data_IF_157471442137
#
_entry.id   IF_157471442137
#
_cell.length_a   1.000
_cell.length_b   1.000
_cell.length_c   1.000
_cell.angle_alpha   90.00
_cell.angle_beta   90.00
_cell.angle_gamma   90.00
#
_symmetry.space_group_name_H-M   'P 1'
#
loop_
_entity.id
_entity.type
_entity.pdbx_description
1 polymer ?
#
# COMPACT_ATOMS: atom_id res chain seq x y z
N UNK A 1 1.99 -13.52 -10.51
CA UNK A 1 1.10 -13.21 -11.90
C UNK A 1 0.97 -11.88 -11.71
N UNK A 2 0.85 -10.64 -10.49
CA UNK A 2 1.37 -9.15 -10.38
C UNK A 2 2.75 -9.30 -11.00
N UNK A 3 3.97 -10.23 -11.06
CA UNK A 3 4.74 -10.29 -11.08
C UNK A 3 5.68 -9.74 -12.64
N UNK A 4 4.39 -10.43 -14.04
CA UNK A 4 4.37 -10.37 -15.36
C UNK A 4 4.36 -9.11 -16.03
N UNK A 5 3.03 -8.27 -15.12
CA UNK A 5 2.93 -6.97 -15.72
C UNK A 5 3.67 -5.41 -15.45
N UNK A 6 4.40 -6.23 -13.84
CA UNK A 6 5.44 -5.76 -13.61
C UNK A 6 6.14 -5.60 -14.31
N UNK A 7 6.92 -6.84 -14.55
CA UNK A 7 8.43 -7.05 -14.82
C UNK A 7 8.48 -6.28 -16.08
N UNK A 8 7.45 -6.05 -17.09
CA UNK A 8 7.68 -5.18 -18.44
C UNK A 8 7.99 -3.80 -17.76
N UNK A 9 7.03 -3.02 -16.77
CA UNK A 9 7.19 -2.02 -16.78
C UNK A 9 8.48 -1.31 -16.10
N UNK A 10 8.54 -1.59 -15.18
CA UNK A 10 9.84 -1.57 -14.14
C UNK A 10 11.35 -2.15 -15.47
N UNK A 11 10.89 -2.90 -16.41
CA UNK A 11 12.17 -3.08 -17.39
C UNK A 11 11.79 -1.74 -18.58
N UNK A 12 11.13 -1.23 -18.65
CA UNK A 12 10.85 -0.70 -19.66
C UNK A 12 11.09 1.21 -19.00
N UNK A 13 10.63 1.38 -17.94
CA UNK A 13 11.32 2.59 -17.04
C UNK A 13 12.86 2.48 -16.80
N UNK A 14 13.55 1.38 -15.95
CA UNK A 14 15.10 1.41 -15.66
C UNK A 14 15.80 1.49 -16.90
N UNK A 15 14.83 0.93 -18.39
CA UNK A 15 16.16 1.25 -19.30
C UNK A 15 15.95 2.41 -19.95
N UNK A 16 14.86 3.21 -19.47
CA UNK A 16 14.52 4.63 -20.64
C UNK A 16 15.82 5.37 -20.35
N UNK A 17 17.05 5.24 -19.15
CA UNK A 17 17.97 6.32 -19.07
C UNK A 17 19.22 5.28 -19.08
N UNK A 18 18.98 4.09 -19.24
CA UNK A 18 20.39 2.85 -19.57
C UNK A 18 21.48 3.91 -20.71
N UNK A 19 22.51 4.67 -20.08
CA UNK A 19 23.22 5.43 -21.06
C UNK A 19 23.76 4.48 -21.87
N UNK A 20 23.68 4.97 -23.40
CA UNK A 20 24.68 4.15 -24.31
C UNK A 20 26.12 4.64 -24.25
N UNK A 21 26.80 3.14 -24.03
CA UNK A 21 28.11 3.11 -23.85
C UNK A 21 28.91 4.57 -24.80
N UNK A 22 29.57 5.47 -24.04
CA UNK A 22 30.45 6.20 -24.67
C UNK A 22 31.40 5.66 -24.99
N UNK A 23 31.45 5.94 -26.64
CA UNK A 23 32.68 5.55 -27.08
C UNK A 23 33.63 6.70 -26.63
N UNK A 24 34.55 5.82 -25.38
CA UNK A 24 36.03 6.26 -24.91
C UNK A 24 37.09 5.62 -25.24
N UNK A 25 38.05 5.64 -26.11
CA UNK A 25 38.77 5.50 -26.28
C UNK A 25 40.01 4.80 -25.48
N UNK A 26 40.08 3.29 -25.49
CA UNK A 26 41.42 2.83 -24.94
C UNK A 26 41.91 2.76 -23.38
N UNK A 27 41.26 1.96 -22.49
CA UNK A 27 41.82 1.48 -21.27
C UNK A 27 40.99 0.14 -21.05
N UNK A 28 42.09 -0.60 -21.70
CA UNK A 28 41.98 -2.66 -21.10
C UNK A 28 41.63 -2.45 -19.50
N UNK A 29 40.35 -2.24 -19.26
CA UNK A 29 39.72 -2.99 -17.84
C UNK A 29 39.60 -4.39 -17.83
N UNK A 30 40.22 -5.04 -16.87
CA UNK A 30 40.36 -6.11 -16.77
C UNK A 30 39.07 -7.09 -16.82
N UNK A 31 39.11 -7.58 -17.78
CA UNK A 31 37.65 -8.46 -18.30
C UNK A 31 37.83 -9.62 -17.66
N UNK A 32 37.45 -9.61 -16.60
CA UNK A 32 36.83 -10.11 -15.45
C UNK A 32 35.08 -10.90 -15.55
N UNK A 33 34.78 -11.51 -15.88
CA UNK A 33 34.12 -12.30 -16.47
C UNK A 33 33.27 -12.70 -15.40
N UNK A 34 31.63 -11.18 -15.30
CA UNK A 34 31.00 -11.52 -13.58
C UNK A 34 30.58 -12.87 -13.50
N UNK A 35 31.07 -13.26 -12.38
CA UNK A 35 30.89 -14.68 -11.61
C UNK A 35 29.10 -14.65 -11.60
N UNK A 36 28.88 -13.64 -11.08
CA UNK A 36 27.48 -13.54 -10.81
C UNK A 36 26.62 -14.07 -12.03
N UNK A 37 26.35 -13.34 -13.22
CA UNK A 37 25.90 -13.16 -14.41
C UNK A 37 25.90 -14.71 -15.01
N UNK A 38 26.89 -15.26 -14.53
CA UNK A 38 27.51 -16.64 -15.10
C UNK A 38 26.60 -17.84 -14.19
N UNK A 39 26.03 -17.26 -12.78
CA UNK A 39 24.83 -18.26 -12.03
C UNK A 39 23.81 -18.59 -12.92
N UNK A 40 23.65 -19.93 -12.46
CA UNK A 40 21.83 -20.26 -12.88
C UNK A 40 20.70 -19.84 -12.13
N UNK A 41 19.79 -18.87 -12.86
CA UNK A 41 18.61 -18.31 -12.66
C UNK A 41 18.21 -18.40 -11.50
N UNK A 42 17.97 -19.30 -11.23
CA UNK A 42 17.62 -20.20 -9.80
C UNK A 42 17.97 -19.88 -8.42
N UNK A 43 19.45 -19.87 -8.78
CA UNK A 43 20.53 -19.50 -7.43
C UNK A 43 20.63 -18.36 -7.14
N UNK A 44 20.18 -17.36 -8.26
CA UNK A 44 20.03 -15.52 -8.26
C UNK A 44 19.07 -14.98 -7.56
N UNK A 45 17.55 -16.06 -8.09
CA UNK A 45 16.45 -16.01 -7.16
C UNK A 45 16.95 -16.52 -5.55
N UNK A 46 17.38 -17.80 -5.40
CA UNK A 46 17.54 -17.96 -3.76
C UNK A 46 18.39 -16.46 -3.51
N UNK A 47 19.32 -15.54 -4.01
CA UNK A 47 20.24 -14.87 -3.24
C UNK A 47 19.20 -13.48 -3.33
N UNK A 48 18.21 -13.50 -4.23
CA UNK A 48 17.22 -12.02 -3.96
C UNK A 48 16.47 -12.45 -3.38
N UNK A 49 15.77 -13.90 -2.94
CA UNK A 49 15.06 -14.25 -1.59
C UNK A 49 15.46 -14.41 -0.10
N UNK A 50 16.44 -13.71 -0.24
CA UNK A 50 17.98 -13.74 1.24
C UNK A 50 17.79 -12.33 1.39
N UNK A 51 17.06 -11.57 0.54
CA UNK A 51 17.31 -10.30 0.61
C UNK A 51 15.91 -9.21 1.23
N UNK A 52 16.04 -9.22 2.44
CA UNK A 52 14.93 -7.98 2.72
C UNK A 52 14.81 -6.81 3.05
N UNK A 53 15.66 -6.26 3.05
CA UNK A 53 15.61 -4.79 2.65
C UNK A 53 15.81 -4.20 1.42
N UNK A 54 14.97 -3.15 0.86
CA UNK A 54 14.57 -2.60 -0.08
C UNK A 54 15.81 -1.97 -1.33
N UNK A 55 16.65 -1.52 -0.53
CA UNK A 55 17.81 -0.58 -0.78
C UNK A 55 19.00 -1.49 -1.54
N UNK A 56 19.24 -2.62 -0.36
CA UNK A 56 20.27 -4.32 -0.71
C UNK A 56 19.53 -4.90 -2.33
N UNK A 57 18.43 -5.26 -2.35
CA UNK A 57 17.81 -5.42 -2.99
C UNK A 57 17.98 -4.75 -4.55
N UNK A 58 17.54 -3.40 -4.82
CA UNK A 58 17.42 -2.35 -5.52
C UNK A 58 19.05 -2.50 -6.23
N UNK A 59 19.99 -2.09 -5.26
CA UNK A 59 21.57 -2.25 -5.11
C UNK A 59 21.80 -3.19 -6.01
N UNK A 60 21.92 -4.44 -5.70
CA UNK A 60 21.86 -6.03 -6.08
C UNK A 60 21.84 -6.04 -8.03
N UNK A 61 20.12 -5.17 -8.39
CA UNK A 61 19.65 -5.68 -9.24
C UNK A 61 20.18 -4.54 -10.18
N UNK A 62 20.57 -3.01 -9.67
CA UNK A 62 21.10 -2.08 -10.70
C UNK A 62 22.67 -2.51 -10.98
N UNK A 63 23.36 -3.67 -10.55
CA UNK A 63 24.51 -3.89 -11.12
C UNK A 63 24.47 -4.61 -12.43
N UNK A 64 23.59 -4.94 -13.02
CA UNK A 64 23.30 -5.40 -14.48
C UNK A 64 21.61 -5.69 -14.82
N UNK A 65 21.65 -5.47 -15.81
CA UNK A 65 20.30 -6.17 -16.53
C UNK A 65 19.46 -7.18 -15.88
N UNK A 66 20.28 -8.12 -16.23
CA UNK A 66 20.15 -9.95 -15.59
C UNK A 66 19.21 -9.79 -14.35
N UNK A 67 20.54 -9.26 -13.46
CA UNK A 67 20.14 -9.22 -11.75
C UNK A 67 18.25 -7.84 -11.23
N UNK A 68 18.46 -7.22 -12.08
CA UNK A 68 17.48 -6.61 -11.94
C UNK A 68 16.24 -7.38 -12.38
N UNK A 69 16.41 -7.99 -13.02
CA UNK A 69 14.94 -8.87 -14.10
C UNK A 69 14.85 -9.72 -13.17
N UNK A 70 15.84 -10.33 -12.86
CA UNK A 70 15.57 -11.67 -11.86
C UNK A 70 15.22 -11.23 -10.84
N UNK A 71 15.46 -10.06 -9.77
CA UNK A 71 15.11 -9.89 -9.00
C UNK A 71 14.31 -8.92 -8.59
N UNK A 72 13.88 -8.63 -10.07
CA UNK A 72 12.15 -7.74 -9.49
C UNK A 72 11.53 -8.31 -8.72
N UNK A 73 10.94 -9.41 -8.98
CA UNK A 73 9.96 -10.62 -8.19
C UNK A 73 10.15 -10.22 -6.71
N UNK A 74 11.47 -10.18 -6.01
CA UNK A 74 11.84 -9.86 -4.91
C UNK A 74 11.24 -8.61 -3.83
N UNK A 75 11.62 -7.59 -5.07
CA UNK A 75 11.71 -6.35 -5.02
C UNK A 75 10.16 -5.80 -4.86
N UNK A 76 9.67 -6.80 -5.48
CA UNK A 76 8.16 -5.97 -5.52
C UNK A 76 7.48 -7.02 -4.24
N UNK A 77 7.98 -8.05 -3.66
CA UNK A 77 7.35 -8.63 -2.81
C UNK A 77 7.58 -7.81 -1.28
N UNK A 78 8.95 -7.10 -1.40
CA UNK A 78 9.40 -6.29 -0.53
C UNK A 78 8.72 -4.89 -0.51
N UNK A 79 8.51 -4.43 -1.36
CA UNK A 79 7.34 -2.91 -1.78
C UNK A 79 6.35 -3.12 -1.46
N UNK A 80 6.05 -4.09 -1.61
CA UNK A 80 4.27 -4.56 -1.19
C UNK A 80 4.23 -4.83 -0.19
N UNK A 81 5.11 -5.92 0.82
CA UNK A 81 5.28 -5.99 2.21
C UNK A 81 4.97 -4.43 3.26
N UNK A 82 5.83 -3.43 2.53
CA UNK A 82 5.71 -2.17 3.22
C UNK A 82 4.43 -1.46 3.63
N UNK A 83 3.72 -1.23 1.46
CA UNK A 83 2.43 -0.77 1.81
C UNK A 83 1.38 -1.49 2.76
N UNK A 84 1.48 -2.94 2.48
CA UNK A 84 0.53 -3.71 2.86
C UNK A 84 0.53 -4.54 4.04
N UNK A 85 1.38 -4.27 4.81
CA UNK A 85 1.97 -4.88 6.52
C UNK A 85 0.26 -4.82 6.62
N UNK A 86 -0.65 -4.61 6.88
CA UNK A 86 -1.68 -4.60 7.50
C UNK A 86 -2.73 -5.90 6.29
N UNK A 87 -2.52 -5.85 5.08
CA UNK A 87 -3.20 -6.96 4.58
C UNK A 87 -3.83 -7.83 4.91
N UNK A 88 -4.82 -8.67 4.79
CA UNK A 88 -5.69 -9.40 5.80
C UNK A 88 -5.94 -9.09 7.00
N UNK A 89 -5.45 -8.07 7.85
CA UNK A 89 -5.68 -7.65 9.00
C UNK A 89 -7.01 -6.98 9.06
N UNK A 90 -7.70 -6.95 10.16
CA UNK A 90 -8.76 -5.88 10.49
C UNK A 90 -8.15 -4.88 11.02
N UNK A 91 -9.35 -4.16 9.90
CA UNK A 91 -9.34 -2.53 10.23
C UNK A 91 -10.63 -1.95 10.98
N UNK A 92 -10.48 -1.12 12.09
CA UNK A 92 -11.38 0.36 12.56
C UNK A 92 -10.96 1.27 12.97
N UNK A 93 -11.45 2.33 12.71
CA UNK A 93 -11.35 3.63 13.19
C UNK A 93 -12.01 3.61 14.75
N UNK A 94 -11.93 4.13 15.75
CA UNK A 94 -12.47 3.33 17.33
C UNK A 94 -12.44 5.70 17.71
N UNK A 95 -13.92 6.01 18.01
CA UNK A 95 -14.17 6.96 18.47
C UNK A 95 -13.64 6.91 20.03
N UNK A 96 -12.43 7.94 20.40
CA UNK A 96 -11.71 8.23 22.19
C UNK A 96 -12.63 7.91 23.42
N UNK A 97 -14.05 7.83 23.13
CA UNK A 97 -14.84 7.51 24.56
C UNK A 97 -15.55 6.13 24.12
N UNK A 98 -15.51 5.27 23.47
CA UNK A 98 -15.74 4.09 23.21
C UNK A 98 -15.52 3.05 23.83
N UNK A 99 -15.97 2.43 24.72
CA UNK A 99 -15.86 1.56 25.49
C UNK A 99 -15.79 0.15 24.95
N UNK A 100 -14.77 -0.98 25.92
CA UNK A 100 -14.76 -2.13 25.06
C UNK A 100 -16.29 -3.08 25.22
N UNK A 101 -16.94 -2.62 25.82
CA UNK A 101 -18.38 -3.02 25.40
C UNK A 101 -18.90 -3.05 24.39
N UNK A 102 -18.91 -1.13 24.32
CA UNK A 102 -19.38 -1.13 23.06
C UNK A 102 -18.83 -0.77 21.48
N UNK A 103 -17.54 -1.57 21.54
CA UNK A 103 -16.96 -2.16 20.16
C UNK A 103 -17.75 -2.84 19.12
N UNK A 104 -17.86 -2.37 18.26
CA UNK A 104 -18.82 -3.25 16.72
C UNK A 104 -18.64 -5.07 17.12
N UNK A 105 -19.84 -5.33 17.14
CA UNK A 105 -19.94 -6.69 17.17
C UNK A 105 -18.79 -7.95 16.68
N UNK A 106 -18.20 -8.80 17.76
CA UNK A 106 -17.56 -9.98 17.45
C UNK A 106 -16.27 -9.86 16.62
N UNK A 107 -15.89 -9.20 15.48
CA UNK A 107 -14.98 -8.65 14.40
C UNK A 107 -13.86 -8.25 14.77
N UNK A 108 -13.77 -6.90 15.51
CA UNK A 108 -12.90 -6.49 16.27
C UNK A 108 -11.86 -7.40 17.19
N UNK A 109 -12.20 -7.59 17.43
CA UNK A 109 -11.63 -8.27 18.62
C UNK A 109 -11.74 -9.83 18.65
N UNK A 110 -10.95 -10.70 18.94
CA UNK A 110 -10.87 -11.91 19.34
C UNK A 110 -11.45 -12.36 20.68
N UNK A 111 -11.92 -13.19 21.19
CA UNK A 111 -12.09 -13.40 23.02
C UNK A 111 -10.57 -13.47 23.50
N UNK A 112 -8.92 -14.41 22.45
CA UNK A 112 -8.22 -14.17 23.22
C UNK A 112 -7.45 -12.25 23.40
N UNK A 113 -7.28 -11.37 22.32
CA UNK A 113 -7.64 -10.12 22.32
C UNK A 113 -8.18 -9.57 23.45
N UNK A 114 -9.60 -9.14 23.66
CA UNK A 114 -10.43 -9.17 24.70
C UNK A 114 -9.38 -9.24 26.27
N UNK A 115 -8.88 -10.84 26.23
CA UNK A 115 -8.70 -11.36 27.52
C UNK A 115 -7.06 -10.02 27.69
N UNK A 116 -6.86 -10.17 26.68
CA UNK A 116 -5.20 -8.85 26.45
C UNK A 116 -6.13 -7.63 27.24
N UNK A 117 -6.56 -6.88 26.72
CA UNK A 117 -7.63 -5.93 27.05
C UNK A 117 -8.51 -5.93 27.85
N UNK A 118 -8.15 -6.52 29.03
CA UNK A 118 -9.12 -7.19 30.21
C UNK A 118 -9.63 -5.85 30.82
N UNK A 119 -10.94 -6.30 31.58
CA UNK A 119 -12.36 -5.40 31.97
C UNK A 119 -11.68 -4.51 33.13
N UNK A 120 -11.66 -3.25 32.91
CA UNK A 120 -11.29 -2.23 34.05
C UNK A 120 -10.90 -0.23 33.33
N UNK A 121 -9.33 -0.54 33.35
CA UNK A 121 -8.68 0.54 32.96
C UNK A 121 -8.55 1.12 31.97
N UNK A 122 -8.64 0.33 30.58
CA UNK A 122 -8.02 0.91 29.56
C UNK A 122 -8.74 0.69 28.45
N UNK A 123 -9.54 1.70 27.58
CA UNK A 123 -10.05 1.22 26.25
C UNK A 123 -9.05 1.21 25.07
N UNK A 124 -9.86 0.39 24.04
CA UNK A 124 -9.13 -0.07 23.12
C UNK A 124 -8.44 1.15 22.04
N UNK A 125 -9.19 2.49 22.28
CA UNK A 125 -8.21 3.64 21.59
C UNK A 125 -7.04 3.58 22.91
N UNK A 126 -7.27 3.76 24.06
CA UNK A 126 -6.27 3.93 24.60
C UNK A 126 -4.91 2.77 24.57
N UNK A 127 -5.62 1.98 24.28
CA UNK A 127 -4.41 0.82 24.36
C UNK A 127 -3.77 0.67 22.93
N UNK A 128 -4.38 1.26 21.71
CA UNK A 128 -4.06 2.28 20.53
C UNK A 128 -3.37 2.67 20.20
N UNK A 129 -3.13 3.86 21.18
CA UNK A 129 -2.83 5.29 21.74
C UNK A 129 -1.21 5.20 22.30
N UNK A 130 -1.33 4.13 23.11
CA UNK A 130 0.35 3.65 23.22
C UNK A 130 1.03 3.15 22.60
N UNK A 131 1.01 2.86 21.08
CA UNK A 131 1.75 2.35 20.31
C UNK A 131 2.35 3.68 19.61
N UNK A 132 3.44 3.53 19.62
CA UNK A 132 4.51 4.82 18.93
C UNK A 132 3.75 4.80 17.36
N UNK A 133 3.12 5.88 17.22
CA UNK A 133 2.78 6.13 15.61
C UNK A 133 4.18 5.87 14.72
N UNK A 134 4.18 4.94 13.90
CA UNK A 134 4.65 5.14 12.78
C UNK A 134 4.73 6.36 11.78
N UNK A 135 5.43 7.12 11.65
CA UNK A 135 5.20 8.34 11.56
C UNK A 135 4.97 8.32 10.15
N UNK A 136 4.22 8.93 9.23
CA UNK A 136 4.27 9.64 8.28
C UNK A 136 5.18 9.61 6.95
N UNK A 137 6.53 9.37 7.56
CA UNK A 137 7.53 9.56 6.61
C UNK A 137 7.62 8.07 5.84
N UNK A 138 6.79 8.09 4.83
CA UNK A 138 6.20 7.42 3.81
C UNK A 138 6.80 5.47 3.56
N UNK A 139 6.04 5.10 4.00
CA UNK A 139 6.31 3.50 3.90
C UNK A 139 7.54 3.08 2.71
N UNK A 140 7.82 3.94 1.71
CA UNK A 140 8.55 4.33 0.56
C UNK A 140 9.93 5.53 0.92
N UNK A 141 9.52 5.71 1.31
CA UNK A 141 11.62 6.38 1.78
C UNK A 141 12.39 5.79 1.96
N UNK A 142 13.10 6.20 0.87
CA UNK A 142 14.79 5.58 0.83
C UNK A 142 15.62 6.47 1.73
N UNK A 143 16.53 5.53 2.66
CA UNK A 143 17.94 6.35 3.22
C UNK A 143 17.99 7.63 2.71
N UNK A 144 17.91 8.89 2.64
CA UNK A 144 18.55 9.67 2.16
C UNK A 144 19.91 9.75 1.90
N UNK A 145 20.68 8.78 3.14
CA UNK A 145 22.14 8.76 3.13
C UNK A 145 22.23 7.58 1.75
N UNK A 146 21.18 6.94 1.86
CA UNK A 146 21.76 5.76 0.76
C UNK A 146 21.73 6.24 -0.46
N UNK A 147 20.30 7.50 -0.93
CA UNK A 147 20.02 7.96 -2.41
C UNK A 147 21.50 8.82 -2.58
N UNK A 148 22.11 9.91 -1.61
CA UNK A 148 23.11 10.31 -1.50
C UNK A 148 24.80 9.78 -2.19
N UNK A 149 24.43 8.28 -1.57
CA UNK A 149 25.64 7.46 -2.02
C UNK A 149 25.21 6.92 -3.76
N UNK A 150 24.66 6.63 -4.14
CA UNK A 150 24.30 7.15 -5.72
C UNK A 150 24.63 7.67 -6.46
N UNK A 151 25.19 7.52 -7.98
CA UNK A 151 25.14 8.43 -9.38
C UNK A 151 24.18 8.66 -9.75
N UNK A 152 23.97 10.30 -10.03
CA UNK A 152 22.39 10.64 -10.73
C UNK A 152 22.02 9.52 -11.83
N UNK A 153 22.58 9.01 -12.60
CA UNK A 153 22.35 7.74 -13.07
C UNK A 153 21.21 6.49 -12.33
N UNK A 154 21.99 5.85 -11.37
CA UNK A 154 21.93 5.05 -10.59
C UNK A 154 20.77 5.48 -9.74
N UNK A 155 20.65 6.91 -9.19
CA UNK A 155 19.58 7.40 -8.31
C UNK A 155 18.24 7.19 -8.94
N UNK A 156 18.28 7.52 -10.29
CA UNK A 156 17.10 7.87 -11.22
C UNK A 156 16.48 6.55 -11.43
N UNK A 157 17.66 5.50 -11.82
CA UNK A 157 16.87 4.41 -12.31
C UNK A 157 16.50 3.65 -10.67
N UNK A 158 16.95 4.01 -9.33
CA UNK A 158 16.26 3.27 -8.41
C UNK A 158 14.76 4.29 -8.37
N UNK A 159 14.51 5.18 -8.57
CA UNK A 159 13.39 6.56 -8.26
C UNK A 159 12.67 5.86 -9.41
N UNK A 160 12.80 5.24 -10.44
CA UNK A 160 12.11 4.89 -11.42
C UNK A 160 11.68 3.00 -10.74
N UNK A 161 12.46 2.39 -10.19
CA UNK A 161 11.96 1.64 -9.57
C UNK A 161 11.10 1.32 -8.87
N UNK A 162 11.17 2.16 -7.82
CA UNK A 162 10.27 2.20 -6.63
C UNK A 162 9.13 3.10 -7.28
N UNK A 163 9.41 4.12 -8.16
CA UNK A 163 7.80 5.11 -8.63
C UNK A 163 7.14 3.99 -9.42
N UNK A 164 7.52 3.61 -10.30
CA UNK A 164 6.48 2.07 -10.82
C UNK A 164 6.07 1.18 -9.91
N UNK A 165 6.93 0.84 -8.27
CA UNK A 165 5.71 0.11 -7.61
C UNK A 165 5.11 0.87 -7.10
N UNK A 166 4.75 2.55 -7.21
CA UNK A 166 3.91 3.71 -6.75
C UNK A 166 2.28 3.61 -8.05
N UNK A 167 2.96 3.56 -9.48
CA UNK A 167 2.09 3.31 -10.42
C UNK A 167 1.31 2.01 -10.32
N UNK A 168 1.63 1.02 -9.22
CA UNK A 168 0.79 -0.15 -9.17
C UNK A 168 -0.21 -0.33 -8.27
N UNK A 169 0.40 1.01 -7.40
CA UNK A 169 -0.69 0.92 -6.44
C UNK A 169 -2.31 1.82 -7.00
N UNK A 170 -1.63 2.75 -7.99
CA UNK A 170 -3.09 3.74 -8.30
C UNK A 170 -3.72 3.14 -9.29
N UNK A 171 -3.75 1.42 -9.69
CA UNK A 171 -4.40 0.20 -10.23
C UNK A 171 -4.88 -0.30 -9.44
N UNK A 172 -4.45 -0.42 -8.22
CA UNK A 172 -5.21 -1.12 -6.87
C UNK A 172 -6.59 -1.04 -6.69
N UNK A 173 -7.44 -1.86 -6.38
CA UNK A 173 -8.38 -2.02 -5.80
C UNK A 173 -8.50 -2.07 -4.20
N UNK A 174 -9.27 -1.68 -3.82
CA UNK A 174 -9.28 -1.87 -2.14
C UNK A 174 -10.48 -3.10 -1.80
N UNK A 175 -10.16 -3.85 -0.95
CA UNK A 175 -10.43 -4.70 -0.87
C UNK A 175 -10.89 -5.25 0.09
N UNK A 176 -12.73 -5.55 0.68
CA UNK A 176 -13.21 -5.71 2.02
C UNK A 176 -13.21 -7.70 1.81
N UNK A 177 -12.39 -8.36 2.28
CA UNK A 177 -12.02 -9.70 2.42
C UNK A 177 -13.29 -10.48 2.99
N UNK A 178 -13.78 -9.72 3.90
CA UNK A 178 -15.24 -10.23 4.75
C UNK A 178 -16.05 -10.34 4.06
N UNK A 179 -16.32 -9.96 3.68
CA UNK A 179 -17.54 -9.11 2.61
C UNK A 179 -17.53 -9.72 1.35
N UNK A 180 -16.39 -9.98 0.83
CA UNK A 180 -16.18 -10.15 -0.59
C UNK A 180 -16.88 -9.14 -1.89
N UNK A 181 -16.16 -8.03 -1.35
CA UNK A 181 -16.38 -6.67 -1.95
C UNK A 181 -15.53 -5.74 -2.75
N UNK A 182 -15.13 -4.92 -3.62
CA UNK A 182 -14.08 -4.23 -3.73
C UNK A 182 -14.26 -2.64 -4.36
N UNK A 183 -13.42 -1.54 -4.22
CA UNK A 183 -13.43 -0.23 -4.48
C UNK A 183 -12.26 0.04 -5.06
N UNK A 184 -12.74 0.57 -6.13
CA UNK A 184 -11.95 1.46 -7.67
C UNK A 184 -11.17 2.60 -7.05
N UNK A 185 -10.32 2.61 -7.84
CA UNK A 185 -9.51 3.81 -7.66
C UNK A 185 -9.99 4.47 -8.34
N UNK A 186 -10.37 4.59 -10.01
CA UNK A 186 -10.64 4.87 -10.66
C UNK A 186 -12.03 6.15 -10.11
N UNK A 187 -13.07 5.28 -8.72
CA UNK A 187 -14.06 6.30 -8.72
C UNK A 187 -13.98 7.41 -7.59
N UNK A 188 -12.76 7.50 -7.14
CA UNK A 188 -12.11 8.86 -6.16
C UNK A 188 -11.86 10.07 -7.04
N UNK A 189 -11.77 9.59 -8.60
CA UNK A 189 -11.58 10.90 -9.44
C UNK A 189 -12.02 12.39 -9.28
N UNK A 190 -13.08 12.16 -9.29
CA UNK A 190 -14.23 13.25 -9.03
C UNK A 190 -13.98 13.85 -7.37
N UNK A 191 -13.68 13.49 -7.15
CA UNK A 191 -13.68 13.89 -4.86
C UNK A 191 -12.41 14.62 -4.68
N UNK A 192 -11.90 14.78 -5.61
CA UNK A 192 -10.69 16.41 -5.84
C UNK A 192 -9.30 15.83 -5.33
N UNK A 193 -9.61 15.96 -3.41
CA UNK A 193 -8.11 15.77 -2.26
C UNK A 193 -8.29 13.96 -1.80
N UNK A 194 -9.75 13.89 -2.06
CA UNK A 194 -10.04 12.28 -1.42
C UNK A 194 -9.66 11.37 -1.87
N UNK A 195 -8.88 10.48 -1.66
CA UNK A 195 -8.49 8.98 -2.15
C UNK A 195 -9.08 7.57 -1.05
N UNK A 196 -9.07 6.54 -1.90
CA UNK A 196 -8.88 5.27 -1.11
C UNK A 196 -9.34 5.32 0.21
N UNK A 197 -8.04 5.86 0.92
CA UNK A 197 -8.09 6.15 2.94
C UNK A 197 -9.17 6.78 3.35
N UNK A 198 -9.96 7.73 2.64
CA UNK A 198 -10.73 8.21 3.07
C UNK A 198 -12.16 7.95 2.64
N UNK A 199 -12.23 7.05 1.78
CA UNK A 199 -13.51 6.22 1.72
C UNK A 199 -13.36 5.10 2.20
N UNK A 200 -12.05 4.46 2.91
CA UNK A 200 -12.42 3.30 3.56
C UNK A 200 -12.80 3.76 5.15
N UNK A 201 -12.25 4.84 5.42
CA UNK A 201 -12.01 5.59 6.58
C UNK A 201 -13.68 6.02 7.02
N UNK A 202 -14.43 6.75 5.85
CA UNK A 202 -15.80 6.81 6.26
C UNK A 202 -16.43 5.47 6.30
N UNK A 203 -16.16 4.39 6.14
CA UNK A 203 -16.67 2.85 6.38
C UNK A 203 -16.60 2.26 7.30
N UNK A 204 -15.24 2.64 7.97
CA UNK A 204 -14.73 1.62 9.74
C UNK A 204 -14.72 2.78 10.78
N UNK A 205 -15.52 3.99 10.81
CA UNK A 205 -15.56 4.91 11.84
C UNK A 205 -16.61 3.90 13.09
N UNK A 206 -16.50 4.09 14.37
CA UNK A 206 -17.06 3.34 14.90
C UNK A 206 -17.07 3.75 16.36
N UNK A 207 -18.24 4.84 16.73
CA UNK A 207 -18.63 5.61 18.06
C UNK A 207 -19.71 5.46 18.72
N UNK A 208 -19.82 5.11 19.68
CA UNK A 208 -21.01 5.16 20.46
C UNK A 208 -21.76 6.14 20.92
N UNK A 209 -20.83 7.43 20.74
CA UNK A 209 -20.27 9.08 21.12
C UNK A 209 -20.93 9.16 19.64
N UNK A 210 -22.21 9.99 19.32
CA UNK A 210 -22.74 10.51 18.15
C UNK A 210 -22.17 12.14 17.82
N UNK A 211 -21.39 12.07 19.08
CA UNK A 211 -20.73 13.62 19.38
C UNK A 211 -19.24 13.41 17.71
N UNK A 212 -19.97 13.86 16.57
CA UNK A 212 -18.93 14.26 15.19
C UNK A 212 -18.72 15.97 15.24
N UNK A 213 -17.21 15.90 14.67
CA UNK A 213 -17.29 17.18 14.61
C UNK A 213 -17.54 17.50 12.73
N UNK A 214 -18.68 17.29 12.39
CA UNK A 214 -19.69 16.96 11.39
C UNK A 214 -20.74 16.81 11.51
N UNK A 215 -21.33 17.87 10.39
CA UNK A 215 -23.10 17.70 10.63
C UNK A 215 -23.81 16.31 10.01
N UNK A 216 -22.81 15.40 9.40
CA UNK A 216 -23.21 14.32 9.15
C UNK A 216 -22.93 13.10 10.24
N UNK A 217 -23.86 12.63 10.52
CA UNK A 217 -24.08 11.93 12.16
C UNK A 217 -23.76 10.41 12.01
N UNK A 218 -24.17 9.90 10.46
CA UNK A 218 -24.36 8.04 10.77
C UNK A 218 -23.09 7.61 10.22
N UNK A 219 -21.51 7.92 10.00
CA UNK A 219 -20.51 8.28 10.47
C UNK A 219 -19.86 6.98 11.17
N UNK A 220 -20.59 7.32 12.49
CA UNK A 220 -20.57 6.20 13.57
C UNK A 220 -20.72 4.92 13.48
N UNK A 221 -21.51 4.98 13.07
CA UNK A 221 -21.93 3.20 12.95
C UNK A 221 -21.33 2.82 11.65
N UNK A 222 -20.22 2.71 11.56
CA UNK A 222 -18.99 2.07 9.94
C UNK A 222 -19.55 0.77 10.10
N UNK A 223 -20.34 0.05 8.82
CA UNK A 223 -20.49 -1.43 9.00
C UNK A 223 -19.74 -2.10 8.44
N UNK A 224 -18.43 -1.73 8.27
CA UNK A 224 -17.23 -2.19 7.75
C UNK A 224 -16.15 -2.37 8.60
N UNK A 225 -16.06 -1.44 10.36
CA UNK A 225 -15.41 -1.40 11.59
C UNK A 225 -15.14 -3.07 11.70
N UNK A 226 -13.80 -3.29 11.52
CA UNK A 226 -13.30 -4.41 11.94
C UNK A 226 -13.30 -5.73 10.78
N UNK A 227 -13.43 -5.16 9.92
CA UNK A 227 -13.49 -5.96 8.72
C UNK A 227 -12.00 -6.42 8.28
N UNK A 228 -11.78 -7.73 7.46
CA UNK A 228 -10.17 -7.59 6.92
C UNK A 228 -9.74 -7.39 5.46
N UNK A 229 -8.81 -6.72 5.58
CA UNK A 229 -8.55 -5.79 3.68
C UNK A 229 -7.71 -5.59 3.35
N UNK A 230 -7.58 -5.37 2.12
CA UNK A 230 -6.72 -5.85 1.20
C UNK A 230 -6.10 -4.90 0.53
N UNK A 231 -5.23 -3.73 -0.14
CA UNK A 231 -4.91 -3.50 -1.74
C UNK A 231 -4.49 -4.42 -2.52
N UNK A 232 -4.98 -4.63 -3.95
CA UNK A 232 -4.58 -6.00 -4.44
C UNK A 232 -5.44 -5.29 -5.80
N UNK A 233 -4.89 -6.27 -7.06
CA UNK A 233 -5.65 -5.56 -8.77
C UNK A 233 -6.73 -6.76 -8.67
N UNK A 234 -7.49 -6.29 -9.70
CA UNK A 234 -8.35 -6.83 -9.73
C UNK A 234 -8.40 -8.60 -10.47
N UNK A 235 -7.33 -8.68 -11.28
CA UNK A 235 -6.70 -9.83 -11.94
C UNK A 235 -6.48 -10.96 -10.64
N UNK A 236 -5.76 -10.52 -9.52
CA UNK A 236 -5.30 -10.40 -8.18
C UNK A 236 -6.48 -11.67 -7.37
N UNK A 237 -7.28 -11.12 -6.82
CA UNK A 237 -8.55 -11.52 -6.41
C UNK A 237 -8.76 -13.01 -6.23
N UNK A 238 -8.40 -13.39 -5.21
CA UNK A 238 -8.99 -15.13 -5.10
C UNK A 238 -10.54 -15.10 -5.56
N UNK A 239 -10.39 -15.98 -6.15
CA UNK A 239 -11.52 -16.67 -6.91
C UNK A 239 -12.05 -15.60 -8.20
N UNK A 240 -11.23 -15.13 -9.32
CA UNK A 240 -11.90 -14.39 -10.34
C UNK A 240 -12.82 -13.16 -9.82
N UNK A 241 -12.76 -12.34 -10.39
CA UNK A 241 -13.27 -10.80 -10.32
C UNK A 241 -14.87 -11.13 -10.08
N UNK A 242 -15.58 -12.71 -11.28
CA UNK A 242 -17.12 -12.75 -10.52
C UNK A 242 -17.54 -12.84 -9.12
N UNK A 243 -16.60 -13.51 -8.29
CA UNK A 243 -16.70 -13.73 -7.15
C UNK A 243 -16.90 -12.92 -6.23
N UNK A 244 -16.54 -11.63 -6.76
CA UNK A 244 -16.70 -10.55 -5.72
C UNK A 244 -17.15 -9.37 -6.47
N UNK A 245 -18.36 -8.52 -5.45
CA UNK A 245 -18.68 -7.71 -6.02
C UNK A 245 -18.41 -5.74 -5.79
N UNK A 246 -18.77 -4.75 -7.17
CA UNK A 246 -17.78 -4.41 -7.10
C UNK A 246 -18.92 -3.05 -6.56
N UNK A 247 -18.31 -2.20 -5.02
CA UNK A 247 -19.25 -1.33 -4.20
C UNK A 247 -19.05 0.04 -4.87
N UNK A 248 -18.04 0.15 -5.93
CA UNK A 248 -17.58 1.66 -6.49
C UNK A 248 -18.87 2.27 -6.26
N UNK A 249 -19.98 2.60 -7.36
CA UNK A 249 -20.97 3.22 -6.77
C UNK A 249 -21.53 3.75 -5.37
N UNK A 250 -21.66 2.26 -4.90
CA UNK A 250 -22.48 2.38 -3.27
C UNK A 250 -21.61 3.59 -2.44
N UNK A 251 -20.37 3.33 -2.43
CA UNK A 251 -19.22 4.06 -2.15
C UNK A 251 -18.88 5.60 -1.99
N UNK A 252 -19.24 5.77 -3.46
CA UNK A 252 -19.39 7.18 -4.10
C UNK A 252 -20.49 8.10 -3.41
N UNK A 253 -21.34 7.21 -3.60
CA UNK A 253 -22.97 7.99 -3.26
C UNK A 253 -23.07 7.85 -1.81
N UNK A 254 -22.51 7.41 -1.16
CA UNK A 254 -22.06 7.56 0.42
C UNK A 254 -21.50 8.69 1.08
N UNK A 255 -20.26 8.82 0.05
CA UNK A 255 -19.29 10.07 0.10
C UNK A 255 -19.70 11.51 -0.45
N UNK A 256 -20.88 10.88 -1.25
CA UNK A 256 -21.30 12.17 -1.88
C UNK A 256 -22.53 12.80 -1.44
N UNK A 257 -23.27 11.96 -0.36
CA UNK A 257 -23.80 12.20 1.00
C UNK A 257 -23.21 13.34 2.05
N UNK A 258 -22.40 13.11 2.93
CA UNK A 258 -21.20 12.77 3.66
C UNK A 258 -20.65 14.64 3.22
N UNK A 259 -19.92 14.67 2.03
CA UNK A 259 -20.11 15.94 1.68
C UNK A 259 -20.64 16.76 1.33
N UNK A 260 -22.11 16.70 0.94
CA UNK A 260 -23.43 17.43 0.47
C UNK A 260 -23.77 18.05 2.01
N UNK A 261 -23.57 17.03 2.96
CA UNK A 261 -24.12 17.10 4.53
C UNK A 261 -23.26 18.77 4.92
N UNK A 262 -21.87 18.45 4.84
CA UNK A 262 -20.36 19.36 5.45
C UNK A 262 -20.75 20.06 4.69
N UNK A 263 -20.59 20.78 3.44
CA UNK A 263 -20.22 21.53 2.42
C UNK A 263 -21.70 21.89 1.62
N UNK A 264 -22.58 21.53 1.47
CA UNK A 264 -23.95 21.74 0.58
C UNK A 264 -23.61 21.22 -0.83
N UNK A 265 -24.89 21.98 -1.35
CA UNK A 265 -24.63 21.35 -3.07
C UNK A 265 -23.47 21.77 -3.69
N UNK A 266 -22.91 22.45 -3.35
CA UNK A 266 -21.09 23.26 -3.83
C UNK A 266 -19.91 22.82 -3.12
N UNK A 267 -20.04 21.55 -2.94
CA UNK A 267 -19.14 20.41 -2.26
C UNK A 267 -17.69 20.27 -3.05
N UNK A 268 -18.19 20.00 -4.52
CA UNK A 268 -17.24 20.13 -5.58
C UNK A 268 -16.38 21.19 -5.93
N UNK A 269 -16.99 22.58 -5.32
CA UNK A 269 -15.99 23.54 -5.55
C UNK A 269 -14.94 23.93 -4.45
N UNK A 270 -15.62 23.34 -3.39
CA UNK A 270 -15.00 23.83 -1.84
C UNK A 270 -13.41 22.40 -1.45
N UNK A 271 -13.89 21.17 -2.60
CA UNK A 271 -13.02 20.07 -1.89
C UNK A 271 -12.32 19.82 -3.24
N UNK A 272 -11.48 20.91 -4.08
CA UNK A 272 -11.21 20.73 -5.10
C UNK A 272 -9.39 21.15 -5.04
#
# INVERSE_FOLDING_TARGET
MLNEVFSERVTRSAYAYSTKPKDSTNSEAPKGKSLLTNLPTEIIKISFKSIDDLEDAVALGLTCKRLLEIGLDQINHILAGYAGRWAGGRIACIGGDTKNKDLPNRRVLTPKEKAIIKDGDISLYQYGNSFEEIGGEGLLQCDPDFTRGLSRVERRQYEAVVGAAGDLFDAAVLCNLSKRVYFRPEAVKGFGRFGLGTFLLSRICWSNDSSVSMEFRDICDGDWAGDRFEITTIDALKGGADNWDDVSEDMTAFMEEILESEYGENWQEECR
#
